data_IF_010483169791
#
_entry.id   IF_010483169791
#
_cell.length_a   1.000
_cell.length_b   1.000
_cell.length_c   1.000
_cell.angle_alpha   90.00
_cell.angle_beta   90.00
_cell.angle_gamma   90.00
#
_symmetry.space_group_name_H-M   'P 1'
#
loop_
_entity.id
_entity.type
_entity.pdbx_description
1 polymer ?
#
# COMPACT_ATOMS: atom_id res chain seq x y z
N UNK A 1 -10.02 1.84 -2.88
CA UNK A 1 -10.67 3.08 -2.98
C UNK A 1 -12.27 3.15 -3.05
N UNK A 2 -12.43 2.02 -3.21
CA UNK A 2 -14.76 2.19 -3.53
C UNK A 2 -14.95 2.78 -2.33
N UNK A 3 -14.53 2.57 -0.95
CA UNK A 3 -15.01 3.06 0.12
C UNK A 3 -14.29 4.63 0.42
N UNK A 4 -13.76 5.35 -0.20
CA UNK A 4 -12.95 6.50 -0.40
C UNK A 4 -14.60 7.41 0.08
N UNK A 5 -14.79 8.35 1.15
CA UNK A 5 -15.89 9.28 0.75
C UNK A 5 -15.65 10.29 -0.28
N UNK A 6 -16.83 10.46 -0.93
CA UNK A 6 -16.87 11.75 -1.80
C UNK A 6 -15.88 12.99 -1.75
N UNK A 7 -16.17 13.70 -0.45
CA UNK A 7 -15.49 14.79 0.42
C UNK A 7 -14.00 14.50 0.01
N UNK A 8 -13.08 13.55 0.60
CA UNK A 8 -11.65 13.21 0.86
C UNK A 8 -11.30 13.35 -0.86
N UNK A 9 -12.40 12.52 -1.55
CA UNK A 9 -11.81 12.55 -3.18
C UNK A 9 -11.59 13.83 -4.18
N UNK A 10 -12.55 14.58 -3.58
CA UNK A 10 -12.25 15.74 -4.27
C UNK A 10 -11.41 16.43 -3.85
N UNK A 11 -10.52 16.87 -2.95
CA UNK A 11 -9.67 17.23 -1.90
C UNK A 11 -8.25 16.73 -2.38
N UNK A 12 -7.78 17.32 -3.26
CA UNK A 12 -6.32 16.78 -3.41
C UNK A 12 -5.09 16.66 -1.97
N UNK A 13 -4.26 15.61 -2.43
CA UNK A 13 -3.45 14.75 -1.25
C UNK A 13 -4.43 13.99 -0.39
N UNK A 14 -5.79 14.47 0.03
CA UNK A 14 -6.35 13.54 0.78
C UNK A 14 -6.64 11.69 0.63
N UNK A 15 -6.66 11.51 -0.39
CA UNK A 15 -6.82 10.27 -0.54
C UNK A 15 -5.64 9.42 0.08
N UNK A 16 -4.66 9.83 -0.28
CA UNK A 16 -3.26 9.06 0.48
C UNK A 16 -3.43 9.03 1.90
N UNK A 17 -3.60 9.95 2.88
CA UNK A 17 -3.76 10.32 4.43
C UNK A 17 -5.00 9.17 4.51
N UNK A 18 -6.42 9.47 4.32
CA UNK A 18 -7.33 8.16 4.19
C UNK A 18 -7.36 7.06 4.22
N UNK A 19 -6.49 6.85 2.88
CA UNK A 19 -6.00 5.45 2.99
C UNK A 19 -5.33 4.71 3.81
N UNK A 20 -3.81 5.35 3.89
CA UNK A 20 -2.89 5.28 5.21
C UNK A 20 -3.73 4.69 6.33
N UNK A 21 -4.37 6.07 6.94
CA UNK A 21 -5.26 5.89 8.60
C UNK A 21 -6.46 4.84 8.34
N UNK A 22 -7.30 4.52 7.46
CA UNK A 22 -7.71 3.28 7.22
C UNK A 22 -6.85 1.80 7.56
N UNK A 23 -6.15 1.98 6.78
CA UNK A 23 -4.98 0.81 6.96
C UNK A 23 -4.65 0.65 8.22
N UNK A 24 -4.28 1.65 8.29
CA UNK A 24 -3.37 1.50 10.22
C UNK A 24 -4.75 0.96 10.64
N UNK A 25 -5.93 1.40 11.17
CA UNK A 25 -7.12 1.15 11.89
C UNK A 25 -7.23 -0.25 11.63
N UNK A 26 -7.32 -0.59 10.62
CA UNK A 26 -8.06 -2.43 10.30
C UNK A 26 -7.15 -3.13 10.42
N UNK A 27 -5.76 -2.67 10.62
CA UNK A 27 -4.70 -3.64 11.16
C UNK A 27 -4.26 -3.60 12.81
N UNK A 28 -4.77 -2.56 13.11
CA UNK A 28 -4.48 -2.32 15.12
C UNK A 28 -2.65 -2.06 15.04
N UNK A 29 -2.17 -2.06 14.00
CA UNK A 29 -0.69 -1.72 13.71
C UNK A 29 -0.09 -0.74 12.98
N UNK A 30 1.19 -0.35 12.58
CA UNK A 30 1.79 -0.22 11.04
C UNK A 30 1.85 -1.51 10.94
N UNK A 31 1.42 -2.27 9.29
CA UNK A 31 1.55 -2.30 8.28
C UNK A 31 3.11 -2.43 7.49
N UNK A 32 3.78 -3.89 7.22
CA UNK A 32 4.29 -3.76 6.32
C UNK A 32 4.25 -3.34 4.91
N UNK A 33 3.15 -3.53 4.37
CA UNK A 33 2.74 -3.06 3.02
C UNK A 33 1.16 -2.96 3.30
N UNK A 34 0.99 -1.68 2.79
CA UNK A 34 -0.07 -1.02 2.53
C UNK A 34 -0.35 -0.82 0.60
N UNK A 35 -1.45 -1.59 0.31
CA UNK A 35 -1.81 -1.52 -1.43
C UNK A 35 -3.08 -0.63 -1.47
N UNK A 36 -3.39 -0.24 -2.75
CA UNK A 36 -4.82 -0.08 -3.25
C UNK A 36 -4.40 -0.55 -4.79
N UNK A 37 -6.17 -1.17 -4.94
CA UNK A 37 -6.34 -1.41 -6.34
C UNK A 37 -6.51 -0.20 -7.51
N UNK A 38 -5.92 0.94 -7.02
CA UNK A 38 -6.58 2.13 -8.22
C UNK A 38 -7.44 2.83 -8.05
N UNK A 39 -8.42 2.97 -9.21
CA UNK A 39 -9.51 3.57 -9.20
C UNK A 39 -9.79 4.66 -10.78
N UNK A 40 -10.83 4.76 -11.28
CA UNK A 40 -10.87 5.55 -12.41
C UNK A 40 -9.68 6.90 -12.41
N UNK A 41 -9.05 6.27 -13.31
CA UNK A 41 -8.16 7.06 -13.69
C UNK A 41 -6.50 7.24 -12.68
N UNK A 42 -6.92 6.39 -12.07
CA UNK A 42 -6.02 6.27 -10.43
C UNK A 42 -4.90 5.06 -10.67
N UNK A 43 -3.45 4.84 -10.65
CA UNK A 43 -3.01 3.73 -11.28
C UNK A 43 -2.98 2.85 -9.75
N UNK A 44 -2.70 1.88 -9.70
CA UNK A 44 -2.31 0.67 -8.29
C UNK A 44 -1.50 1.22 -7.72
N UNK A 45 -1.25 0.76 -6.75
CA UNK A 45 0.00 1.23 -5.84
C UNK A 45 0.07 0.44 -4.82
N UNK A 46 1.23 -0.50 -4.46
CA UNK A 46 2.13 -1.09 -3.03
C UNK A 46 2.84 -0.33 -2.39
N UNK A 47 3.09 -0.05 -1.27
CA UNK A 47 3.45 0.45 -0.44
C UNK A 47 4.04 -0.22 0.47
N UNK A 48 5.31 -0.15 0.87
CA UNK A 48 6.41 -1.44 1.95
C UNK A 48 6.65 0.02 2.36
N UNK A 49 6.58 -0.42 3.85
CA UNK A 49 6.87 0.32 4.91
C UNK A 49 7.85 -0.34 6.23
N UNK A 50 9.13 0.00 6.62
CA UNK A 50 9.97 -0.17 7.59
C UNK A 50 10.25 0.99 8.24
N UNK A 51 10.92 0.51 9.27
CA UNK A 51 12.12 1.40 10.03
C UNK A 51 13.06 2.11 9.80
N UNK A 52 13.76 1.42 8.60
CA UNK A 52 15.30 2.14 8.17
C UNK A 52 15.13 1.33 6.69
N UNK A 53 16.51 1.65 5.77
CA UNK A 53 16.40 1.58 4.57
C UNK A 53 16.94 -0.40 4.28
N UNK A 54 17.53 -0.48 5.13
CA UNK A 54 17.93 -1.92 4.78
C UNK A 54 17.21 -2.83 5.32
N UNK A 55 16.47 -2.44 6.58
CA UNK A 55 14.33 -3.46 6.71
C UNK A 55 13.84 -3.31 5.15
N UNK A 56 13.57 -2.02 4.42
CA UNK A 56 13.07 -1.71 3.52
C UNK A 56 13.24 -2.78 2.33
N UNK A 57 14.92 -2.48 2.15
CA UNK A 57 15.42 -3.02 0.75
C UNK A 57 15.13 -4.83 1.35
N UNK A 58 15.39 -5.59 2.20
CA UNK A 58 15.08 -7.02 2.81
C UNK A 58 13.56 -7.48 2.51
N UNK A 59 12.89 -6.22 2.81
CA UNK A 59 11.67 -6.92 2.50
C UNK A 59 10.52 -6.82 0.87
N UNK A 60 11.58 -5.47 0.34
CA UNK A 60 11.67 -5.33 -1.54
C UNK A 60 12.16 -6.84 -1.84
N UNK A 61 13.42 -7.46 -1.53
CA UNK A 61 14.15 -8.67 -2.02
C UNK A 61 13.55 -9.52 -1.96
N UNK A 62 12.32 -9.94 -0.49
CA UNK A 62 11.60 -11.04 -0.21
C UNK A 62 10.57 -10.84 -1.33
N UNK A 63 9.56 -10.35 -1.05
CA UNK A 63 8.64 -10.03 -2.35
C UNK A 63 9.19 -10.31 -3.70
N UNK A 64 10.44 -9.87 -4.49
CA UNK A 64 10.83 -10.29 -5.40
C UNK A 64 10.35 -11.99 -5.72
N UNK A 65 11.33 -11.96 -4.77
CA UNK A 65 11.96 -13.46 -4.39
C UNK A 65 10.60 -14.74 -4.29
N UNK A 66 9.73 -14.26 -4.10
CA UNK A 66 8.24 -14.95 -3.73
C UNK A 66 7.65 -14.73 -5.09
N UNK A 67 8.05 -13.82 -5.77
CA UNK A 67 6.92 -13.51 -6.82
C UNK A 67 7.63 -14.22 -8.29
N UNK A 68 9.04 -14.47 -8.08
CA UNK A 68 10.02 -15.01 -9.45
C UNK A 68 9.50 -16.74 -8.99
N UNK A 69 9.45 -17.16 -7.83
CA UNK A 69 8.90 -18.42 -7.74
C UNK A 69 7.90 -19.11 -8.21
N UNK A 70 6.34 -18.47 -7.69
CA UNK A 70 5.24 -18.23 -8.58
C UNK A 70 4.90 -18.32 -9.77
N UNK A 71 5.48 -17.38 -10.65
CA UNK A 71 5.86 -17.01 -12.09
C UNK A 71 6.61 -18.43 -12.59
N UNK A 72 7.14 -19.14 -11.73
CA UNK A 72 7.88 -20.19 -12.40
C UNK A 72 7.11 -21.88 -12.43
N UNK A 73 5.84 -21.66 -11.30
CA UNK A 73 5.71 -23.01 -11.17
C UNK A 73 4.25 -22.58 -12.06
#
# INVERSE_FOLDING_TARGET
RADEPKNIRVREGSSLEWGTQKALTDSGSVPDIIYDLGGIRKEEMIRVIAEDLESLINKILAIHRLHKKTSQA
#
